data_IF_547586602674
#
_entry.id   IF_547586602674
#
_cell.length_a   1.000
_cell.length_b   1.000
_cell.length_c   1.000
_cell.angle_alpha   90.00
_cell.angle_beta   90.00
_cell.angle_gamma   90.00
#
_symmetry.space_group_name_H-M   'P 1'
#
loop_
_entity.id
_entity.type
_entity.pdbx_description
1 polymer ?
2 non-polymer ?
#
# COMPACT_ATOMS: atom_id res chain seq x y z
N UNK A 1 6.29 -22.40 0.73
CA UNK A 1 6.61 -20.93 0.68
C UNK A 1 7.89 -20.56 1.43
N UNK A 2 8.62 -19.56 0.93
CA UNK A 2 9.86 -19.14 1.62
C UNK A 2 9.51 -18.65 3.03
N UNK A 3 10.41 -18.85 3.98
CA UNK A 3 10.20 -18.41 5.37
C UNK A 3 10.17 -16.89 5.49
N UNK A 4 10.88 -16.20 4.59
CA UNK A 4 10.92 -14.73 4.61
C UNK A 4 11.00 -14.22 3.18
N UNK A 5 10.43 -13.03 2.96
CA UNK A 5 10.43 -12.40 1.64
C UNK A 5 10.58 -10.89 1.86
N UNK A 6 11.35 -10.22 0.99
CA UNK A 6 11.49 -8.76 1.08
C UNK A 6 11.58 -8.26 -0.36
N UNK A 7 10.47 -7.72 -0.87
CA UNK A 7 10.44 -7.22 -2.24
C UNK A 7 11.42 -6.08 -2.53
N UNK A 8 11.96 -5.45 -1.49
CA UNK A 8 12.93 -4.38 -1.69
C UNK A 8 14.22 -5.01 -2.25
N UNK A 9 14.51 -6.23 -1.82
CA UNK A 9 15.69 -6.94 -2.31
C UNK A 9 15.52 -7.27 -3.79
N UNK A 10 14.28 -7.30 -4.25
CA UNK A 10 14.02 -7.64 -5.64
C UNK A 10 13.87 -6.42 -6.55
N UNK A 11 14.16 -5.24 -6.02
CA UNK A 11 14.09 -4.00 -6.79
C UNK A 11 12.70 -3.57 -7.19
N UNK A 12 11.69 -4.00 -6.43
CA UNK A 12 10.30 -3.69 -6.75
C UNK A 12 9.63 -2.69 -5.83
N UNK A 13 10.40 -1.97 -5.02
CA UNK A 13 9.80 -1.01 -4.09
C UNK A 13 10.48 0.35 -4.19
N UNK A 14 9.68 1.39 -4.41
CA UNK A 14 10.20 2.74 -4.55
C UNK A 14 10.49 3.39 -3.21
N UNK A 15 11.08 4.58 -3.25
CA UNK A 15 11.38 5.31 -2.03
C UNK A 15 10.10 5.55 -1.22
N UNK A 16 10.24 5.66 0.09
CA UNK A 16 9.10 5.94 0.96
C UNK A 16 8.62 7.36 0.69
N UNK A 17 7.31 7.55 0.61
CA UNK A 17 6.71 8.85 0.36
C UNK A 17 6.16 9.46 1.66
N UNK A 18 5.89 10.77 1.63
CA UNK A 18 5.36 11.52 2.78
C UNK A 18 4.00 12.12 2.40
N UNK A 19 2.91 11.57 2.94
CA UNK A 19 1.58 12.07 2.58
C UNK A 19 1.23 13.41 3.22
N UNK A 20 1.93 13.75 4.29
CA UNK A 20 1.66 15.02 4.95
C UNK A 20 0.31 15.03 5.63
N UNK A 21 -0.35 16.18 5.62
CA UNK A 21 -1.64 16.29 6.30
C UNK A 21 -2.84 15.84 5.47
N UNK A 22 -2.58 15.29 4.30
CA UNK A 22 -3.62 14.81 3.40
C UNK A 22 -3.78 13.30 3.63
N UNK A 23 -5.01 12.85 3.89
CA UNK A 23 -5.26 11.43 4.15
C UNK A 23 -5.29 10.59 2.88
N UNK A 24 -4.17 10.55 2.17
CA UNK A 24 -4.06 9.82 0.92
C UNK A 24 -3.35 8.48 1.06
N UNK A 25 -3.35 7.93 2.27
CA UNK A 25 -2.67 6.66 2.52
C UNK A 25 -3.14 5.60 1.50
N UNK A 26 -4.44 5.60 1.23
CA UNK A 26 -5.04 4.66 0.28
C UNK A 26 -4.44 4.80 -1.11
N UNK A 27 -4.18 6.04 -1.54
CA UNK A 27 -3.59 6.24 -2.85
C UNK A 27 -2.14 5.74 -2.88
N UNK A 28 -1.39 6.03 -1.82
CA UNK A 28 0.01 5.59 -1.76
C UNK A 28 0.11 4.06 -1.72
N UNK A 29 -0.79 3.43 -0.98
CA UNK A 29 -0.82 1.97 -0.89
C UNK A 29 -1.08 1.40 -2.29
N UNK A 30 -2.04 1.99 -3.00
CA UNK A 30 -2.37 1.48 -4.33
C UNK A 30 -1.24 1.66 -5.35
N UNK A 31 -0.64 2.84 -5.41
CA UNK A 31 0.44 3.01 -6.37
C UNK A 31 1.60 2.11 -5.98
N UNK A 32 1.83 1.96 -4.68
CA UNK A 32 2.92 1.10 -4.23
C UNK A 32 2.77 -0.32 -4.77
N UNK A 33 1.57 -0.87 -4.67
CA UNK A 33 1.34 -2.23 -5.17
C UNK A 33 1.52 -2.28 -6.69
N UNK A 34 0.98 -1.29 -7.40
CA UNK A 34 1.12 -1.29 -8.86
C UNK A 34 2.58 -1.08 -9.30
N UNK A 35 3.34 -0.28 -8.55
CA UNK A 35 4.75 -0.04 -8.88
C UNK A 35 5.54 -1.36 -8.97
N UNK A 36 5.25 -2.31 -8.07
CA UNK A 36 5.95 -3.59 -8.11
C UNK A 36 5.59 -4.38 -9.37
N UNK A 37 4.31 -4.38 -9.73
CA UNK A 37 3.87 -5.10 -10.92
C UNK A 37 4.47 -4.48 -12.17
N UNK A 38 4.57 -3.15 -12.18
CA UNK A 38 5.16 -2.46 -13.32
C UNK A 38 6.63 -2.88 -13.47
N UNK A 39 7.36 -2.94 -12.36
CA UNK A 39 8.76 -3.37 -12.41
C UNK A 39 8.83 -4.82 -12.91
N UNK A 40 7.96 -5.69 -12.40
CA UNK A 40 7.97 -7.10 -12.84
C UNK A 40 7.67 -7.24 -14.33
N UNK A 41 6.84 -6.35 -14.85
CA UNK A 41 6.47 -6.41 -16.26
C UNK A 41 7.45 -5.73 -17.21
N UNK A 42 7.97 -4.57 -16.82
CA UNK A 42 8.84 -3.81 -17.71
C UNK A 42 10.31 -3.73 -17.35
N UNK A 43 10.65 -4.14 -16.13
CA UNK A 43 12.04 -4.06 -15.70
C UNK A 43 12.38 -2.69 -15.14
N UNK A 44 11.42 -1.76 -15.15
CA UNK A 44 11.68 -0.43 -14.64
C UNK A 44 10.93 -0.11 -13.36
N UNK A 45 11.64 0.54 -12.43
CA UNK A 45 11.07 0.93 -11.15
C UNK A 45 10.76 2.42 -11.22
N UNK A 46 9.47 2.77 -11.27
CA UNK A 46 9.12 4.19 -11.33
C UNK A 46 7.96 4.50 -10.38
N UNK A 47 8.09 5.58 -9.62
CA UNK A 47 7.03 5.94 -8.68
C UNK A 47 5.83 6.39 -9.50
N UNK A 48 4.64 5.94 -9.10
CA UNK A 48 3.42 6.30 -9.81
C UNK A 48 2.70 7.41 -9.04
N UNK A 49 1.84 8.14 -9.73
CA UNK A 49 1.19 9.30 -9.15
C UNK A 49 0.09 9.10 -8.14
N UNK A 50 0.42 9.23 -6.85
CA UNK A 50 -0.62 9.12 -5.83
C UNK A 50 -1.57 10.31 -6.02
N UNK A 51 -1.04 11.45 -6.46
CA UNK A 51 -1.88 12.63 -6.65
C UNK A 51 -2.97 12.39 -7.71
N UNK A 52 -2.59 11.70 -8.78
CA UNK A 52 -3.51 11.34 -9.87
C UNK A 52 -4.74 10.62 -9.27
N UNK A 53 -4.50 9.73 -8.31
CA UNK A 53 -5.60 8.99 -7.68
C UNK A 53 -6.43 9.91 -6.79
N UNK A 54 -5.76 10.72 -5.98
CA UNK A 54 -6.45 11.64 -5.08
C UNK A 54 -7.40 12.56 -5.85
N UNK A 55 -6.92 13.10 -6.97
CA UNK A 55 -7.70 14.03 -7.79
C UNK A 55 -8.70 13.40 -8.75
N UNK A 56 -8.43 12.19 -9.21
CA UNK A 56 -9.30 11.58 -10.22
C UNK A 56 -10.13 10.36 -9.83
N UNK A 57 -9.63 9.54 -8.91
CA UNK A 57 -10.40 8.37 -8.47
C UNK A 57 -11.18 8.95 -7.30
N UNK A 58 -12.21 9.71 -7.63
CA UNK A 58 -13.01 10.40 -6.63
C UNK A 58 -14.41 9.83 -6.36
N UNK A 59 -15.43 10.70 -6.36
CA UNK A 59 -16.80 10.28 -6.07
C UNK A 59 -17.27 9.02 -6.77
N UNK A 60 -17.01 8.90 -8.07
CA UNK A 60 -17.47 7.71 -8.80
C UNK A 60 -16.88 6.42 -8.22
N UNK A 61 -15.77 6.56 -7.50
CA UNK A 61 -15.10 5.40 -6.91
C UNK A 61 -15.26 5.30 -5.41
N UNK A 62 -16.19 6.09 -4.87
CA UNK A 62 -16.45 6.07 -3.43
C UNK A 62 -15.32 6.66 -2.63
N UNK A 63 -14.40 7.36 -3.30
CA UNK A 63 -13.27 7.96 -2.60
C UNK A 63 -13.48 9.44 -2.31
N UNK A 64 -12.74 9.93 -1.31
CA UNK A 64 -12.86 11.31 -0.87
C UNK A 64 -11.52 12.05 -0.80
N UNK A 65 -10.60 11.69 -1.70
CA UNK A 65 -9.30 12.35 -1.75
C UNK A 65 -8.56 12.39 -0.42
N UNK A 66 -8.23 13.59 0.05
CA UNK A 66 -7.51 13.74 1.32
C UNK A 66 -8.34 13.32 2.52
N UNK A 67 -9.63 13.06 2.31
CA UNK A 67 -10.48 12.62 3.40
C UNK A 67 -10.68 11.09 3.38
N UNK A 68 -9.89 10.38 2.58
CA UNK A 68 -10.00 8.93 2.59
C UNK A 68 -10.41 8.24 1.31
N UNK A 69 -10.00 6.98 1.16
CA UNK A 69 -10.33 6.23 -0.04
C UNK A 69 -10.06 4.74 0.09
N UNK A 70 -10.21 4.02 -1.02
CA UNK A 70 -10.02 2.57 -1.06
C UNK A 70 -8.99 2.19 -2.13
N UNK A 71 -8.13 1.23 -1.81
CA UNK A 71 -7.13 0.78 -2.76
C UNK A 71 -7.78 0.02 -3.91
N UNK A 72 -8.77 -0.81 -3.60
CA UNK A 72 -9.46 -1.58 -4.64
C UNK A 72 -10.13 -0.67 -5.67
N UNK A 73 -10.85 0.36 -5.22
CA UNK A 73 -11.52 1.26 -6.16
C UNK A 73 -10.49 2.12 -6.88
N UNK A 74 -9.35 2.34 -6.24
CA UNK A 74 -8.27 3.09 -6.90
C UNK A 74 -7.81 2.23 -8.09
N UNK A 75 -7.61 0.92 -7.86
CA UNK A 75 -7.19 0.03 -8.95
C UNK A 75 -8.25 0.06 -10.06
N UNK A 76 -9.53 0.01 -9.69
CA UNK A 76 -10.56 0.02 -10.73
C UNK A 76 -10.51 1.31 -11.56
N UNK A 77 -10.25 2.45 -10.92
CA UNK A 77 -10.14 3.71 -11.67
C UNK A 77 -9.03 3.59 -12.73
N UNK A 78 -7.87 3.08 -12.32
CA UNK A 78 -6.75 2.92 -13.25
C UNK A 78 -7.16 2.03 -14.42
N UNK A 79 -7.87 0.95 -14.12
CA UNK A 79 -8.34 0.04 -15.17
C UNK A 79 -9.29 0.79 -16.10
N UNK A 80 -10.33 1.41 -15.52
CA UNK A 80 -11.33 2.15 -16.32
C UNK A 80 -10.71 3.29 -17.14
N UNK A 81 -9.76 3.97 -16.52
CA UNK A 81 -9.07 5.12 -17.10
C UNK A 81 -8.04 4.75 -18.16
N UNK A 82 -7.70 3.46 -18.20
CA UNK A 82 -6.69 2.95 -19.12
C UNK A 82 -5.31 3.54 -18.83
N UNK A 83 -5.08 3.88 -17.56
CA UNK A 83 -3.78 4.39 -17.16
C UNK A 83 -3.69 5.24 -15.90
N UNK A 84 -2.45 5.45 -15.47
CA UNK A 84 -2.13 6.29 -14.34
C UNK A 84 -0.80 6.94 -14.73
N UNK A 85 -0.66 8.24 -14.45
CA UNK A 85 0.54 8.99 -14.78
C UNK A 85 1.69 8.71 -13.81
N UNK A 86 2.90 9.09 -14.20
CA UNK A 86 4.07 8.90 -13.35
C UNK A 86 4.01 9.96 -12.24
N UNK A 87 4.61 9.67 -11.09
CA UNK A 87 4.65 10.66 -10.01
C UNK A 87 5.45 11.87 -10.51
N UNK A 88 6.50 11.62 -11.29
CA UNK A 88 7.31 12.74 -11.79
C UNK A 88 6.48 13.75 -12.62
N UNK A 89 5.55 13.25 -13.43
CA UNK A 89 4.73 14.11 -14.29
C UNK A 89 3.52 14.71 -13.59
N UNK A 90 3.12 14.10 -12.48
CA UNK A 90 1.94 14.53 -11.76
C UNK A 90 2.32 14.39 -10.28
N UNK A 91 3.15 15.32 -9.78
CA UNK A 91 3.63 15.32 -8.40
C UNK A 91 2.60 15.47 -7.30
N UNK A 92 2.96 14.97 -6.12
CA UNK A 92 2.07 15.00 -4.97
C UNK A 92 2.12 16.36 -4.29
N UNK A 93 0.95 16.91 -4.01
CA UNK A 93 0.82 18.22 -3.38
C UNK A 93 0.13 18.18 -2.01
N UNK A 94 -0.20 16.98 -1.53
CA UNK A 94 -0.86 16.85 -0.23
C UNK A 94 -2.14 17.68 -0.11
N UNK A 95 -2.92 17.72 -1.18
CA UNK A 95 -4.19 18.44 -1.17
C UNK A 95 -5.07 17.95 -2.31
N UNK A 96 -6.38 18.17 -2.18
CA UNK A 96 -7.31 17.78 -3.21
C UNK A 96 -7.22 18.76 -4.38
N UNK A 97 -7.21 18.24 -5.61
CA UNK A 97 -7.17 19.11 -6.79
C UNK A 97 -8.08 18.55 -7.86
N UNK A 98 -8.41 19.39 -8.83
CA UNK A 98 -9.23 18.96 -9.95
C UNK A 98 -8.36 17.94 -10.71
N UNK A 99 -8.99 16.93 -11.28
CA UNK A 99 -8.29 15.88 -12.01
C UNK A 99 -7.46 16.45 -13.17
N UNK A 100 -6.16 16.17 -13.16
CA UNK A 100 -5.28 16.64 -14.22
C UNK A 100 -4.67 15.48 -14.99
N UNK A 101 -5.31 14.32 -14.96
CA UNK A 101 -4.75 13.20 -15.70
C UNK A 101 -4.59 13.52 -17.18
N UNK A 102 -3.49 13.03 -17.75
CA UNK A 102 -3.22 13.19 -19.17
C UNK A 102 -2.56 11.89 -19.62
N UNK A 103 -3.11 11.26 -20.65
CA UNK A 103 -2.55 10.01 -21.17
C UNK A 103 -1.12 10.17 -21.69
N UNK A 104 -0.72 11.39 -22.01
CA UNK A 104 0.65 11.60 -22.51
C UNK A 104 1.69 11.38 -21.41
N UNK A 105 1.24 11.32 -20.16
CA UNK A 105 2.14 11.08 -19.03
C UNK A 105 1.89 9.69 -18.39
N UNK A 106 1.19 8.81 -19.10
CA UNK A 106 0.91 7.48 -18.56
C UNK A 106 2.20 6.72 -18.28
N UNK A 107 2.30 6.12 -17.09
CA UNK A 107 3.48 5.33 -16.72
C UNK A 107 3.10 3.86 -16.45
N UNK A 108 1.81 3.59 -16.29
CA UNK A 108 1.37 2.21 -16.06
C UNK A 108 -0.11 2.06 -16.39
N UNK A 109 -0.52 0.81 -16.56
CA UNK A 109 -1.91 0.48 -16.80
C UNK A 109 -2.19 -0.62 -15.77
N UNK A 110 -3.45 -1.06 -15.68
CA UNK A 110 -3.83 -2.13 -14.77
C UNK A 110 -4.96 -2.90 -15.47
N UNK A 111 -4.92 -4.22 -15.45
CA UNK A 111 -5.97 -4.96 -16.12
C UNK A 111 -6.97 -5.57 -15.14
N UNK A 112 -6.56 -5.77 -13.90
CA UNK A 112 -7.46 -6.35 -12.91
C UNK A 112 -6.83 -6.28 -11.54
N UNK A 113 -7.61 -6.59 -10.52
CA UNK A 113 -7.08 -6.63 -9.17
C UNK A 113 -7.75 -7.80 -8.47
N UNK A 114 -7.15 -8.27 -7.38
CA UNK A 114 -7.67 -9.41 -6.65
C UNK A 114 -7.80 -9.12 -5.16
N UNK A 115 -8.96 -9.42 -4.59
CA UNK A 115 -9.17 -9.22 -3.16
C UNK A 115 -9.04 -10.57 -2.46
N UNK A 116 -8.14 -10.66 -1.48
CA UNK A 116 -7.91 -11.91 -0.74
C UNK A 116 -9.04 -12.15 0.26
N UNK A 117 -9.30 -13.42 0.61
CA UNK A 117 -10.36 -13.76 1.57
C UNK A 117 -10.09 -13.13 2.94
N UNK A 118 -11.14 -12.62 3.57
CA UNK A 118 -11.03 -11.96 4.85
C UNK A 118 -10.30 -12.71 5.97
N UNK A 119 -9.28 -12.04 6.52
CA UNK A 119 -8.53 -12.57 7.64
C UNK A 119 -7.60 -13.76 7.47
N UNK A 120 -7.38 -14.22 6.24
CA UNK A 120 -6.52 -15.38 6.04
C UNK A 120 -5.05 -14.97 5.88
N UNK A 121 -4.30 -15.05 6.97
CA UNK A 121 -2.90 -14.67 6.93
C UNK A 121 -2.07 -15.64 6.12
N UNK A 122 -2.54 -16.88 6.00
CA UNK A 122 -1.80 -17.86 5.20
C UNK A 122 -1.96 -17.52 3.71
N UNK A 123 -3.15 -17.09 3.33
CA UNK A 123 -3.40 -16.72 1.95
C UNK A 123 -2.61 -15.43 1.62
N UNK A 124 -2.54 -14.52 2.58
CA UNK A 124 -1.79 -13.29 2.37
C UNK A 124 -0.30 -13.62 2.19
N UNK A 125 0.20 -14.58 2.97
CA UNK A 125 1.62 -14.95 2.86
C UNK A 125 1.92 -15.47 1.45
N UNK A 126 1.05 -16.34 0.95
CA UNK A 126 1.20 -16.91 -0.38
C UNK A 126 1.19 -15.82 -1.46
N UNK A 127 0.30 -14.85 -1.32
CA UNK A 127 0.23 -13.77 -2.30
C UNK A 127 1.51 -12.91 -2.28
N UNK A 128 2.01 -12.59 -1.09
CA UNK A 128 3.23 -11.78 -1.00
C UNK A 128 4.41 -12.54 -1.58
N UNK A 129 4.47 -13.84 -1.32
CA UNK A 129 5.57 -14.63 -1.85
C UNK A 129 5.49 -14.82 -3.36
N UNK A 130 4.29 -15.10 -3.86
CA UNK A 130 4.12 -15.41 -5.28
C UNK A 130 3.63 -14.36 -6.26
N UNK A 131 2.96 -13.32 -5.77
CA UNK A 131 2.43 -12.31 -6.67
C UNK A 131 3.15 -10.99 -6.56
N UNK A 132 3.38 -10.54 -5.33
CA UNK A 132 4.07 -9.28 -5.12
C UNK A 132 3.54 -8.54 -3.90
N UNK A 133 3.98 -7.29 -3.66
CA UNK A 133 3.48 -6.54 -2.50
C UNK A 133 1.95 -6.46 -2.56
N UNK A 134 1.32 -6.46 -1.39
CA UNK A 134 -0.14 -6.46 -1.32
C UNK A 134 -0.66 -5.27 -0.52
N UNK A 135 -1.64 -4.57 -1.06
CA UNK A 135 -2.23 -3.42 -0.38
C UNK A 135 -3.11 -3.94 0.74
N UNK A 136 -3.04 -3.31 1.91
CA UNK A 136 -3.85 -3.76 3.03
C UNK A 136 -4.32 -2.60 3.88
N UNK A 137 -5.39 -2.83 4.62
CA UNK A 137 -5.88 -1.83 5.55
C UNK A 137 -5.45 -2.33 6.93
N UNK A 138 -5.10 -1.41 7.84
CA UNK A 138 -4.75 -1.81 9.20
C UNK A 138 -5.38 -0.81 10.16
N UNK A 139 -5.55 -1.23 11.41
CA UNK A 139 -6.06 -0.34 12.44
C UNK A 139 -4.79 0.34 12.96
N UNK A 140 -4.61 1.61 12.60
CA UNK A 140 -3.45 2.37 13.04
C UNK A 140 -3.86 3.46 14.02
N UNK A 141 -5.10 3.39 14.51
CA UNK A 141 -5.62 4.39 15.43
C UNK A 141 -5.29 4.13 16.90
N UNK A 142 -4.00 4.03 17.20
CA UNK A 142 -3.51 3.81 18.55
C UNK A 142 -2.18 4.51 18.66
N UNK A 143 -1.94 5.18 19.80
CA UNK A 143 -0.69 5.91 20.03
C UNK A 143 0.56 5.10 19.72
N UNK A 144 0.58 3.84 20.12
CA UNK A 144 1.74 2.98 19.87
C UNK A 144 2.15 2.95 18.39
N UNK A 145 1.18 3.04 17.49
CA UNK A 145 1.50 3.03 16.06
C UNK A 145 2.26 4.30 15.67
N UNK A 146 1.78 5.45 16.14
CA UNK A 146 2.44 6.72 15.85
C UNK A 146 3.83 6.79 16.48
N UNK A 147 3.99 6.13 17.62
CA UNK A 147 5.25 6.14 18.35
C UNK A 147 6.22 5.01 18.00
N UNK A 148 5.78 4.08 17.16
CA UNK A 148 6.61 2.95 16.77
C UNK A 148 7.98 3.41 16.26
N UNK A 149 9.03 2.75 16.75
CA UNK A 149 10.39 3.07 16.32
C UNK A 149 11.10 1.87 15.68
N UNK A 150 10.96 0.69 16.28
CA UNK A 150 11.64 -0.49 15.74
C UNK A 150 11.16 -1.80 16.34
N UNK A 151 11.53 -2.90 15.68
CA UNK A 151 11.15 -4.22 16.16
C UNK A 151 9.81 -4.68 15.62
N UNK A 152 9.25 -5.71 16.25
CA UNK A 152 7.96 -6.22 15.81
C UNK A 152 6.84 -5.57 16.61
N UNK A 153 6.01 -4.82 15.91
CA UNK A 153 4.90 -4.09 16.50
C UNK A 153 3.75 -4.99 16.92
N UNK A 154 3.40 -4.93 18.20
CA UNK A 154 2.27 -5.70 18.72
C UNK A 154 1.54 -4.78 19.69
N UNK A 155 0.26 -4.55 19.42
CA UNK A 155 -0.57 -3.65 20.23
C UNK A 155 -1.79 -4.43 20.73
N UNK A 156 -1.84 -4.74 22.04
CA UNK A 156 -2.95 -5.49 22.65
C UNK A 156 -4.33 -4.90 22.39
N UNK A 157 -4.40 -3.59 22.26
CA UNK A 157 -5.69 -2.96 22.04
C UNK A 157 -6.03 -2.78 20.55
N UNK A 158 -5.24 -3.38 19.67
CA UNK A 158 -5.53 -3.26 18.23
C UNK A 158 -6.81 -4.00 17.91
N UNK A 159 -7.52 -3.58 16.87
CA UNK A 159 -8.79 -4.22 16.49
C UNK A 159 -8.73 -4.60 15.01
N UNK A 160 -9.80 -5.23 14.51
CA UNK A 160 -9.86 -5.59 13.10
C UNK A 160 -10.64 -4.52 12.32
N UNK A 161 -10.89 -3.38 12.96
CA UNK A 161 -11.58 -2.28 12.29
C UNK A 161 -10.46 -1.44 11.70
N UNK A 162 -10.20 -1.61 10.40
CA UNK A 162 -9.11 -0.91 9.75
C UNK A 162 -9.44 0.52 9.34
N UNK A 163 -8.41 1.36 9.28
CA UNK A 163 -8.64 2.77 8.96
C UNK A 163 -7.48 3.42 8.23
N UNK A 164 -6.41 2.66 8.02
CA UNK A 164 -5.20 3.20 7.38
C UNK A 164 -4.73 2.25 6.29
N UNK A 165 -4.46 2.78 5.10
CA UNK A 165 -4.01 1.95 3.99
C UNK A 165 -2.50 1.92 3.89
N UNK A 166 -1.91 0.72 3.83
CA UNK A 166 -0.46 0.58 3.73
C UNK A 166 -0.11 -0.54 2.77
N UNK A 167 1.17 -0.89 2.67
CA UNK A 167 1.60 -1.90 1.71
C UNK A 167 2.50 -2.97 2.31
N UNK A 168 2.10 -4.23 2.18
CA UNK A 168 2.93 -5.30 2.71
C UNK A 168 3.93 -5.62 1.62
N UNK A 169 5.21 -5.35 1.89
CA UNK A 169 6.24 -5.62 0.90
C UNK A 169 7.08 -6.83 1.26
N UNK A 170 6.68 -7.57 2.29
CA UNK A 170 7.44 -8.75 2.67
C UNK A 170 6.99 -9.35 3.99
N UNK A 171 7.71 -10.37 4.45
CA UNK A 171 7.38 -10.99 5.73
C UNK A 171 8.61 -11.74 6.23
N UNK A 172 8.65 -12.01 7.52
CA UNK A 172 9.79 -12.71 8.06
C UNK A 172 9.62 -12.88 9.55
N UNK A 173 10.73 -12.94 10.27
CA UNK A 173 10.67 -13.09 11.71
C UNK A 173 11.91 -12.49 12.34
N UNK A 174 11.73 -11.94 13.53
CA UNK A 174 12.84 -11.35 14.26
C UNK A 174 13.07 -12.31 15.42
N UNK A 175 14.05 -13.19 15.25
CA UNK A 175 14.37 -14.20 16.25
C UNK A 175 13.10 -14.93 16.69
N UNK A 176 12.32 -15.40 15.72
CA UNK A 176 11.10 -16.13 16.04
C UNK A 176 9.80 -15.34 16.04
N UNK A 177 9.86 -14.04 16.30
CA UNK A 177 8.66 -13.21 16.30
C UNK A 177 8.30 -12.90 14.85
N UNK A 178 7.27 -13.57 14.34
CA UNK A 178 6.87 -13.38 12.96
C UNK A 178 6.26 -12.01 12.70
N UNK A 179 6.57 -11.44 11.54
CA UNK A 179 6.06 -10.12 11.20
C UNK A 179 5.75 -9.97 9.72
N UNK A 180 4.98 -8.93 9.40
CA UNK A 180 4.63 -8.53 8.04
C UNK A 180 5.51 -7.28 7.83
N UNK A 181 6.24 -7.19 6.72
CA UNK A 181 7.08 -6.00 6.50
C UNK A 181 6.18 -4.98 5.79
N UNK A 182 5.89 -3.87 6.46
CA UNK A 182 4.97 -2.87 5.92
C UNK A 182 5.58 -1.52 5.53
N UNK A 183 5.32 -1.10 4.29
CA UNK A 183 5.77 0.21 3.81
C UNK A 183 4.64 1.20 4.15
N UNK A 184 4.96 2.26 4.88
CA UNK A 184 3.96 3.26 5.24
C UNK A 184 4.20 4.45 4.30
N UNK A 185 3.38 5.48 4.41
CA UNK A 185 3.54 6.67 3.58
C UNK A 185 3.58 7.92 4.47
N UNK A 186 4.25 7.78 5.61
CA UNK A 186 4.38 8.86 6.58
C UNK A 186 5.81 9.40 6.58
N UNK A 187 6.51 9.25 5.46
CA UNK A 187 7.88 9.75 5.37
C UNK A 187 8.95 8.82 5.94
N UNK A 188 10.22 9.15 5.71
CA UNK A 188 11.30 8.28 6.19
C UNK A 188 11.67 8.41 7.65
N UNK A 189 11.00 9.30 8.38
CA UNK A 189 11.30 9.45 9.80
C UNK A 189 10.39 8.56 10.63
N UNK A 190 9.34 8.03 10.01
CA UNK A 190 8.43 7.15 10.73
C UNK A 190 9.04 5.77 10.89
N UNK A 191 8.96 5.22 12.10
CA UNK A 191 9.45 3.88 12.37
C UNK A 191 10.83 3.50 11.84
N UNK A 192 10.92 2.37 11.16
CA UNK A 192 12.19 1.91 10.60
C UNK A 192 12.40 2.53 9.23
N UNK A 193 12.76 3.82 9.27
CA UNK A 193 12.99 4.60 8.08
C UNK A 193 11.85 4.46 7.07
N UNK A 194 10.63 4.61 7.60
CA UNK A 194 9.43 4.56 6.78
C UNK A 194 8.64 3.27 6.80
N UNK A 195 9.22 2.22 7.39
CA UNK A 195 8.59 0.91 7.46
C UNK A 195 8.24 0.54 8.88
N UNK A 196 7.33 -0.43 9.02
CA UNK A 196 6.95 -0.94 10.32
C UNK A 196 6.76 -2.45 10.17
N UNK A 197 7.34 -3.22 11.09
CA UNK A 197 7.18 -4.67 11.04
C UNK A 197 6.06 -4.98 12.02
N UNK A 198 4.93 -5.45 11.49
CA UNK A 198 3.73 -5.73 12.28
C UNK A 198 3.52 -7.21 12.55
N UNK A 199 3.09 -7.53 13.77
CA UNK A 199 2.90 -8.93 14.19
C UNK A 199 2.11 -9.76 13.19
N UNK A 200 2.69 -10.90 12.84
CA UNK A 200 2.12 -11.82 11.87
C UNK A 200 1.68 -13.11 12.57
N UNK A 201 0.60 -13.72 12.08
CA UNK A 201 0.08 -14.95 12.69
C UNK A 201 -0.22 -14.73 14.18
N UNK A 202 -0.77 -13.56 14.48
CA UNK A 202 -1.17 -13.16 15.82
C UNK A 202 -2.67 -12.84 15.79
N UNK A 203 -3.46 -13.74 15.21
CA UNK A 203 -4.90 -13.54 15.14
C UNK A 203 -5.33 -12.33 14.30
N UNK A 204 -4.73 -12.17 13.12
CA UNK A 204 -5.07 -11.04 12.25
C UNK A 204 -4.90 -9.72 13.01
N UNK A 205 -3.70 -9.54 13.56
CA UNK A 205 -3.35 -8.37 14.35
C UNK A 205 -3.57 -7.04 13.62
N UNK A 206 -4.34 -6.15 14.24
CA UNK A 206 -4.66 -4.84 13.67
C UNK A 206 -5.38 -4.96 12.33
N UNK A 207 -5.97 -6.13 12.07
CA UNK A 207 -6.71 -6.34 10.83
C UNK A 207 -5.88 -6.36 9.56
N UNK A 208 -4.59 -6.64 9.68
CA UNK A 208 -3.71 -6.62 8.51
C UNK A 208 -4.17 -7.51 7.34
N UNK A 209 -4.81 -8.64 7.64
CA UNK A 209 -5.29 -9.54 6.59
C UNK A 209 -6.80 -9.40 6.38
N UNK A 210 -7.38 -8.35 6.95
CA UNK A 210 -8.82 -8.16 6.80
C UNK A 210 -9.20 -7.81 5.37
N UNK A 211 -8.52 -6.84 4.76
CA UNK A 211 -8.88 -6.45 3.39
C UNK A 211 -7.67 -6.26 2.46
N UNK A 212 -6.99 -7.36 2.10
CA UNK A 212 -5.83 -7.30 1.21
C UNK A 212 -6.22 -7.38 -0.27
N UNK A 213 -5.49 -6.66 -1.11
CA UNK A 213 -5.74 -6.70 -2.54
C UNK A 213 -4.46 -6.38 -3.30
N UNK A 214 -4.36 -6.90 -4.52
CA UNK A 214 -3.20 -6.60 -5.35
C UNK A 214 -3.65 -6.52 -6.80
N UNK A 215 -3.04 -5.61 -7.57
CA UNK A 215 -3.34 -5.40 -8.98
C UNK A 215 -2.43 -6.24 -9.86
N UNK A 216 -2.81 -6.36 -11.13
CA UNK A 216 -1.97 -7.04 -12.11
C UNK A 216 -2.03 -6.25 -13.40
N UNK A 217 -1.02 -6.43 -14.24
CA UNK A 217 -0.93 -5.74 -15.52
C UNK A 217 -0.90 -6.77 -16.65
X LIG B 1 -11.12 5.82 4.59
X LIG B 1 -13.28 7.02 4.58
X LIG B 1 -14.00 7.86 3.53
X LIG B 1 -13.59 6.27 1.82
X LIG B 1 -12.75 5.37 2.75
X LIG B 1 -10.79 6.41 5.62
X LIG B 1 -14.58 6.99 2.55
X LIG B 1 -12.32 6.05 3.97
X LIG B 1 -10.32 4.90 4.06
X LIG B 1 -9.01 4.64 4.68
X LIG B 1 -8.32 3.44 4.03
X LIG B 1 -9.07 2.10 4.17
X LIG B 1 -8.32 0.99 3.43
X LIG B 1 -9.20 1.75 5.66
X LIG B 1 -8.20 5.92 4.48
X LIG B 1 -8.20 6.47 3.39
X LIG B 1 -6.90 8.43 6.71
X LIG B 1 -7.49 6.38 5.51
X LIG B 1 -6.33 7.65 7.75
X LIG B 1 -6.78 8.07 9.03
X LIG B 1 -5.78 7.58 10.04
X LIG B 1 -4.69 8.36 10.38
X LIG B 1 -3.74 7.90 11.31
X LIG B 1 -3.89 6.64 11.89
X LIG B 1 -4.98 5.85 11.55
X LIG B 1 -5.92 6.32 10.63
X LIG B 1 -5.30 7.54 5.02
X LIG B 1 -4.41 8.50 5.20
X LIG B 1 -6.76 7.66 5.40
#
# INVERSE_FOLDING_TARGET
LPDSVDWREKGCVTEVKYQGSCGACWAFSAVGALEAQLKLKTGKLVSLSAQNLVDCSTEKYGNKGCNGGFMTTAFQYIIDNKGIDSDASYPYKAMDQKCQYDSKYRAATCSKYTELPYGREDVLKEAVANKGPVSVGVDARHPSFFLYRSGVYYEPSCTQNVNHGVLVVGYGDLNGKEYWLVKNSWGHNFGEEGYIRMARNKGNHCGIASFPSYPEIHHHHH
BLN C1 C2 C3 C5 C6 O1 O2 N1 N CA CB CG CD1 CD2 C O CB' N' OG CD C1' C2' C3' C4' C5' C6' C' N40 CA'
#
